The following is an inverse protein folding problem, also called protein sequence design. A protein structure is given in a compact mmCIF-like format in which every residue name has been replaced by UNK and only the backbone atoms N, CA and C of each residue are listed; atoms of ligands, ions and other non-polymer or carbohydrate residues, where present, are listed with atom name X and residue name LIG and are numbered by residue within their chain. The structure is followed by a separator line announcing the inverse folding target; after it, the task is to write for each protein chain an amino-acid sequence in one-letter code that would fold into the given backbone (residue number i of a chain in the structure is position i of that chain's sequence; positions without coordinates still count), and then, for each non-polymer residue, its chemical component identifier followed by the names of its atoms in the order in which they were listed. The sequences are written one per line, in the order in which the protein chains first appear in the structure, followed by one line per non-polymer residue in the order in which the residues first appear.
data_IF_399645130010
#
_entry.id   IF_399645130010
#
_cell.length_a   1.000
_cell.length_b   1.000
_cell.length_c   1.000
_cell.angle_alpha   90.00
_cell.angle_beta   90.00
_cell.angle_gamma   90.00
#
_symmetry.space_group_name_H-M   'P 1'
#
loop_
_entity.id
_entity.type
_entity.pdbx_description
1 polymer ?
#
# COMPACT_ATOMS: atom_id res chain seq x y z
N UNK A 1 19.23 -21.10 18.44
CA UNK A 1 17.55 -20.09 19.61
C UNK A 1 16.55 -19.85 18.56
N UNK A 2 15.98 -19.85 17.76
CA UNK A 2 15.00 -19.33 16.77
C UNK A 2 13.64 -18.26 17.97
N UNK A 3 13.88 -17.63 18.57
CA UNK A 3 12.80 -16.81 18.98
C UNK A 3 11.44 -16.04 17.58
N UNK A 4 10.41 -16.57 18.28
CA UNK A 4 9.40 -16.48 17.01
C UNK A 4 8.52 -15.09 17.60
N UNK A 5 8.59 -14.41 16.88
CA UNK A 5 7.85 -12.95 17.39
C UNK A 5 6.53 -13.47 16.87
N UNK A 6 5.53 -13.17 18.12
CA UNK A 6 4.15 -12.79 17.83
C UNK A 6 3.91 -11.91 17.08
N UNK A 7 2.96 -11.61 16.20
CA UNK A 7 2.22 -10.35 15.43
C UNK A 7 1.82 -9.46 16.62
N UNK A 8 1.85 -8.61 16.94
CA UNK A 8 1.27 -7.84 17.91
C UNK A 8 -0.34 -7.61 16.96
N UNK A 9 -1.17 -7.60 17.29
CA UNK A 9 -2.70 -7.35 16.46
C UNK A 9 -2.49 -5.94 17.57
N UNK A 10 -1.96 -5.20 17.07
CA UNK A 10 -2.68 -3.72 17.28
C UNK A 10 -4.00 -3.31 16.87
N UNK A 11 -5.00 -3.84 18.09
CA UNK A 11 -6.59 -3.79 17.75
C UNK A 11 -6.51 -2.44 18.04
N UNK A 12 -6.59 -1.18 16.76
CA UNK A 12 -6.41 -0.22 16.66
C UNK A 12 -8.09 -0.40 17.19
N UNK A 13 -8.39 1.08 18.31
CA UNK A 13 -9.52 1.10 18.83
C UNK A 13 -10.14 2.18 17.63
N UNK A 14 -11.10 1.49 16.88
CA UNK A 14 -12.00 2.22 15.84
C UNK A 14 -12.81 3.23 16.71
N UNK A 15 -12.15 4.22 16.56
CA UNK A 15 -13.55 5.47 17.16
C UNK A 15 -14.78 5.36 16.05
N UNK A 16 -15.80 5.52 16.61
CA UNK A 16 -16.66 5.31 15.60
C UNK A 16 -16.79 7.11 14.85
N UNK A 17 -16.31 6.67 13.50
CA UNK A 17 -15.81 8.07 12.73
C UNK A 17 -15.32 7.23 11.85
N UNK A 18 -16.19 6.92 11.00
CA UNK A 18 -16.32 6.42 9.27
C UNK A 18 -14.70 6.02 9.17
N UNK A 19 -14.23 4.46 9.13
CA UNK A 19 -13.58 4.36 7.94
C UNK A 19 -14.90 3.56 7.08
N UNK A 20 -15.20 4.20 5.66
CA UNK A 20 -16.07 4.40 5.26
C UNK A 20 -16.36 2.86 4.64
N UNK A 21 -17.64 2.53 5.36
CA UNK A 21 -17.89 1.29 4.41
C UNK A 21 -18.56 1.13 2.76
N UNK A 22 -18.63 2.38 2.43
CA UNK A 22 -19.53 2.94 1.09
C UNK A 22 -17.99 3.23 0.06
N UNK A 23 -16.92 2.79 0.31
CA UNK A 23 -15.87 3.12 -0.56
C UNK A 23 -15.57 1.37 -1.31
N UNK A 24 -15.47 0.40 -0.50
CA UNK A 24 -15.40 -1.15 -0.98
C UNK A 24 -16.82 -0.92 -1.75
N UNK A 25 -17.69 -1.53 -1.47
CA UNK A 25 -19.44 -0.95 -2.03
C UNK A 25 -19.09 -0.33 -3.26
N UNK A 26 -18.43 0.92 -3.14
CA UNK A 26 -18.12 1.61 -4.46
C UNK A 26 -17.13 0.80 -5.75
N UNK A 27 -16.16 0.54 -4.98
CA UNK A 27 -14.94 -0.58 -6.22
C UNK A 27 -16.03 -1.68 -6.62
N UNK A 28 -16.78 -2.18 -5.83
CA UNK A 28 -17.75 -3.32 -6.12
C UNK A 28 -18.20 -2.94 -7.18
N UNK A 29 -19.01 -1.89 -7.24
CA UNK A 29 -19.98 -1.23 -8.08
C UNK A 29 -19.49 -1.12 -9.22
N UNK A 30 -17.98 -0.53 -8.86
CA UNK A 30 -17.44 0.17 -10.45
C UNK A 30 -16.90 -1.16 -11.47
N UNK A 31 -16.59 -2.31 -10.71
CA UNK A 31 -16.33 -3.17 -11.95
C UNK A 31 -17.56 -4.35 -12.44
N UNK A 32 -18.36 -4.15 -11.22
CA UNK A 32 -20.07 -4.66 -12.17
C UNK A 32 -20.52 -3.68 -13.35
N UNK A 33 -19.96 -2.83 -13.34
CA UNK A 33 -20.30 -1.76 -14.21
C UNK A 33 -19.61 -1.61 -15.05
N UNK A 34 -18.60 -2.09 -15.15
CA UNK A 34 -17.65 -1.97 -16.23
C UNK A 34 -16.68 -0.89 -16.08
N UNK A 35 -16.57 -0.07 -15.31
CA UNK A 35 -16.19 1.24 -14.94
C UNK A 35 -14.46 0.96 -14.75
N UNK A 36 -14.26 0.07 -14.11
CA UNK A 36 -12.70 -0.19 -13.92
C UNK A 36 -12.75 -1.82 -14.17
N UNK A 37 -11.36 -2.51 -13.99
CA UNK A 37 -10.82 -3.37 -14.39
C UNK A 37 -11.20 -4.47 -12.91
N UNK A 38 -11.27 -5.42 -12.85
CA UNK A 38 -11.00 -6.25 -11.30
C UNK A 38 -9.70 -6.04 -10.79
N UNK A 39 -9.58 -6.00 -9.54
CA UNK A 39 -8.31 -6.04 -8.95
C UNK A 39 -7.31 -6.97 -9.63
N UNK A 40 -7.54 -8.29 -9.43
CA UNK A 40 -6.64 -9.06 -9.78
C UNK A 40 -5.99 -8.89 -10.80
N UNK A 41 -6.72 -8.62 -12.32
CA UNK A 41 -6.44 -8.03 -13.20
C UNK A 41 -5.08 -7.17 -13.59
N UNK A 42 -5.99 -5.67 -12.33
CA UNK A 42 -4.66 -5.03 -12.42
C UNK A 42 -3.08 -5.82 -11.49
N UNK A 43 -3.35 -5.99 -10.92
CA UNK A 43 -2.44 -7.21 -10.23
C UNK A 43 -1.36 -8.17 -10.90
N UNK A 44 -2.18 -8.50 -12.14
CA UNK A 44 -1.19 -9.58 -12.79
C UNK A 44 -0.75 -8.13 -13.74
N UNK A 45 -0.95 -7.13 -14.48
CA UNK A 45 -0.15 -6.04 -15.30
C UNK A 45 0.91 -5.41 -14.61
N UNK A 46 0.73 -5.51 -12.94
CA UNK A 46 2.04 -4.63 -11.81
C UNK A 46 3.01 -5.89 -12.31
N UNK A 47 2.64 -6.55 -11.04
CA UNK A 47 3.13 -8.13 -11.38
C UNK A 47 4.19 -8.60 -12.59
N UNK A 48 3.92 -8.62 -13.60
CA UNK A 48 4.38 -8.80 -15.17
C UNK A 48 4.96 -7.82 -15.31
N UNK A 49 5.31 -6.81 -14.36
CA UNK A 49 6.17 -5.99 -15.02
C UNK A 49 7.35 -5.08 -14.07
N UNK A 50 6.85 -5.45 -12.31
CA UNK A 50 7.47 -4.96 -11.50
C UNK A 50 7.98 -6.28 -10.57
N UNK A 51 7.42 -7.43 -10.62
CA UNK A 51 7.69 -8.08 -9.97
C UNK A 51 7.35 -7.69 -7.71
N UNK A 52 8.20 -9.14 -7.62
CA UNK A 52 8.50 -8.09 -5.62
C UNK A 52 6.60 -8.32 -5.42
N UNK A 53 6.71 -8.01 -4.55
CA UNK A 53 5.74 -7.93 -3.27
C UNK A 53 4.77 -6.62 -3.03
N UNK A 54 3.82 -6.66 -3.26
CA UNK A 54 2.54 -5.42 -3.20
C UNK A 54 2.56 -5.40 -1.54
N UNK A 55 2.71 -3.78 -0.59
CA UNK A 55 2.84 -3.80 0.44
C UNK A 55 1.09 -2.87 0.29
N UNK A 56 0.38 -1.96 -0.44
CA UNK A 56 -0.07 -1.55 -0.54
C UNK A 56 -1.26 -0.92 -1.06
N UNK A 57 -2.44 -0.98 -1.52
CA UNK A 57 -3.21 -0.80 -2.71
C UNK A 57 -4.23 0.08 -2.23
N UNK A 58 -4.44 1.26 -2.88
CA UNK A 58 -5.98 2.28 -2.87
C UNK A 58 -6.06 2.35 -4.09
N UNK A 59 -7.63 2.81 -3.52
CA UNK A 59 -8.20 2.78 -5.25
C UNK A 59 -8.91 4.74 -5.11
N UNK A 60 -8.67 5.18 -5.91
CA UNK A 60 -8.60 6.44 -5.26
C UNK A 60 -9.42 7.33 -6.68
N UNK A 61 -10.73 8.22 -7.06
CA UNK A 61 -11.37 8.86 -7.89
C UNK A 61 -10.80 9.86 -7.95
N UNK A 62 -10.19 10.75 -8.78
CA UNK A 62 -9.56 11.92 -9.05
C UNK A 62 -10.58 12.10 -10.56
N UNK A 63 -10.42 13.57 -10.57
CA UNK A 63 -11.72 14.60 -12.04
C UNK A 63 -12.30 13.15 -11.99
N UNK A 64 -12.89 12.50 -11.42
CA UNK A 64 -14.14 11.38 -11.98
C UNK A 64 -13.67 10.38 -12.71
N UNK A 65 -12.01 10.05 -12.86
CA UNK A 65 -11.06 8.72 -13.42
C UNK A 65 -10.99 7.70 -12.17
N UNK A 66 -11.04 6.41 -12.11
CA UNK A 66 -10.80 5.89 -10.93
C UNK A 66 -9.02 5.32 -11.17
N UNK A 67 -8.02 5.66 -10.12
CA UNK A 67 -6.72 5.11 -10.49
C UNK A 67 -6.42 4.11 -9.01
N UNK A 68 -5.82 3.42 -9.43
CA UNK A 68 -5.22 2.24 -8.57
C UNK A 68 -3.67 3.24 -8.08
N UNK A 69 -3.64 3.38 -6.62
CA UNK A 69 -1.64 3.65 -6.23
C UNK A 69 -1.85 2.21 -5.27
N UNK A 70 -1.02 1.72 -6.11
CA UNK A 70 0.06 0.20 -5.70
C UNK A 70 1.60 0.81 -5.20
N UNK A 71 1.61 0.56 -3.76
CA UNK A 71 3.00 0.46 -3.25
C UNK A 71 3.13 -1.06 -3.37
N UNK A 72 4.88 -1.13 -3.75
CA UNK A 72 5.39 -2.74 -3.57
C UNK A 72 6.95 -2.51 -3.24
N UNK A 73 7.49 -3.34 -3.21
CA UNK A 73 8.98 -4.03 -2.83
C UNK A 73 8.94 -4.67 -4.30
N UNK A 74 9.73 -3.97 -5.03
CA UNK A 74 10.96 -4.83 -5.97
C UNK A 74 11.61 -6.19 -5.63
N UNK A 75 12.05 -6.75 -6.22
CA UNK A 75 12.95 -8.39 -6.05
C UNK A 75 14.19 -8.03 -5.67
N UNK A 76 14.79 -6.41 -5.80
CA UNK A 76 15.74 -5.64 -5.44
C UNK A 76 15.38 -5.12 -4.46
N UNK A 77 14.66 -4.86 -3.34
CA UNK A 77 14.50 -4.20 -2.31
C UNK A 77 13.97 -3.08 -2.09
N UNK A 78 14.05 -2.09 -3.55
CA UNK A 78 13.04 -0.74 -3.88
C UNK A 78 11.78 -0.78 -4.01
N UNK A 79 11.33 0.14 -3.22
CA UNK A 79 10.03 0.55 -3.07
C UNK A 79 9.70 1.21 -4.08
N UNK A 80 8.71 0.78 -4.56
CA UNK A 80 8.06 2.00 -5.61
C UNK A 80 6.26 2.06 -5.16
N UNK A 81 6.35 3.07 -6.24
CA UNK A 81 4.54 3.45 -5.99
C UNK A 81 4.18 3.51 -7.33
N UNK A 82 2.82 2.59 -7.64
CA UNK A 82 2.49 2.39 -9.51
C UNK A 82 0.92 2.86 -9.35
N UNK A 83 0.79 4.15 -10.36
CA UNK A 83 -0.41 4.76 -10.52
C UNK A 83 -0.73 3.71 -11.88
N UNK A 84 -1.78 3.34 -11.63
CA UNK A 84 -3.09 2.66 -12.84
C UNK A 84 -3.82 3.23 -13.30
N UNK A 85 -4.32 3.55 -14.24
CA UNK A 85 -5.62 3.59 -14.25
C UNK A 85 -6.82 2.52 -14.37
N UNK A 86 -7.23 2.46 -13.78
CA UNK A 86 -8.33 1.06 -13.34
C UNK A 86 -9.48 0.68 -14.26
N UNK A 87 -9.76 1.63 -15.42
CA UNK A 87 -10.73 0.95 -16.41
C UNK A 87 -10.25 0.53 -17.45
N UNK A 88 -8.40 0.65 -17.78
CA UNK A 88 -7.94 -0.45 -18.80
C UNK A 88 -6.26 -0.63 -18.68
N UNK A 89 -6.26 -0.57 -17.06
CA UNK A 89 -4.92 -0.91 -16.83
C UNK A 89 -3.08 -0.21 -17.06
N UNK A 90 -3.79 1.19 -17.79
CA UNK A 90 -2.64 1.72 -18.34
C UNK A 90 -1.34 2.13 -16.88
N UNK A 91 -0.20 1.82 -16.95
CA UNK A 91 0.16 2.63 -15.73
C UNK A 91 0.69 4.07 -15.96
N UNK A 92 -0.21 5.37 -15.28
CA UNK A 92 0.06 6.58 -15.31
C UNK A 92 1.27 6.80 -15.07
N UNK A 93 1.77 6.67 -13.83
CA UNK A 93 2.72 7.41 -13.19
C UNK A 93 3.86 6.34 -12.42
N UNK A 94 4.64 6.48 -11.95
CA UNK A 94 5.50 5.19 -11.45
C UNK A 94 6.90 6.07 -10.42
N UNK A 95 6.60 6.16 -9.33
CA UNK A 95 7.79 7.23 -8.14
C UNK A 95 8.73 5.94 -7.70
N UNK A 96 9.72 6.03 -7.40
CA UNK A 96 10.90 5.11 -6.86
C UNK A 96 10.84 5.53 -5.78
N UNK A 97 10.62 5.28 -4.58
CA UNK A 97 11.52 5.86 -3.22
C UNK A 97 12.58 5.49 -2.85
N UNK A 98 13.32 6.34 -3.04
CA UNK A 98 15.04 6.53 -3.25
C UNK A 98 15.08 6.39 -1.60
N UNK A 99 14.87 5.77 -0.83
CA UNK A 99 15.23 5.21 0.59
C UNK A 99 16.72 6.18 1.42
N UNK A 100 15.82 7.37 1.63
CA UNK A 100 16.80 8.32 2.84
C UNK A 100 16.37 7.65 4.20
N UNK A 101 16.03 6.83 5.23
CA UNK A 101 16.48 6.79 5.79
C UNK A 101 17.78 6.92 6.93
N UNK A 102 18.03 8.24 6.66
CA UNK A 102 19.41 8.69 7.30
C UNK A 102 18.78 8.60 9.06
N UNK A 103 18.78 7.68 9.59
CA UNK A 103 18.75 6.95 10.82
C UNK A 103 19.29 7.57 11.90
N UNK A 104 19.35 8.59 12.39
CA UNK A 104 19.91 9.50 13.52
C UNK A 104 18.93 9.11 14.24
N UNK A 105 18.73 8.01 14.81
CA UNK A 105 18.62 7.31 16.31
C UNK A 105 19.66 7.97 17.25
N UNK A 106 19.83 9.44 17.32
CA UNK A 106 20.31 9.94 18.23
C UNK A 106 19.33 9.71 19.77
N UNK A 107 19.20 9.32 20.61
CA UNK A 107 18.88 8.72 21.88
C UNK A 107 19.22 7.98 22.38
N UNK A 108 20.46 8.57 23.08
CA UNK A 108 21.32 8.38 24.27
C UNK A 108 20.11 8.40 25.37
N UNK A 109 19.38 7.65 25.57
CA UNK A 109 18.87 6.73 26.86
C UNK A 109 20.16 6.45 27.86
N UNK A 110 20.58 7.69 28.42
CA UNK A 110 21.15 7.11 29.51
C UNK A 110 20.62 6.20 30.44
N UNK A 111 21.48 5.26 30.83
CA UNK A 111 20.58 3.99 31.41
C UNK A 111 21.03 4.45 32.95
N UNK A 112 20.44 5.11 33.59
CA UNK A 112 20.54 6.06 34.81
C UNK A 112 20.83 4.33 35.71
N UNK A 113 21.75 4.58 36.59
CA UNK A 113 22.45 3.62 37.32
C UNK A 113 21.76 3.61 38.79
N UNK A 114 21.37 2.34 38.60
CA UNK A 114 20.48 1.98 39.91
C UNK A 114 21.09 0.96 41.21
N UNK A 115 21.99 1.85 41.91
CA UNK A 115 22.00 0.94 42.98
C UNK A 115 21.09 0.87 44.02
#
# INVERSE_FOLDING_TARGET
MRKILLPLLVAMAVLPGTVDADDQDRALQAVELGEILPLAKILAIVDERFGGRVIEIELDRDDGVYVYEIELVSAQGRLYEVYVNAANGRIIELEAEDEFYDDDYDDHDDYDDWD
#
